data_IF_329970008055
#
_entry.id   IF_329970008055
#
_cell.length_a   1.000
_cell.length_b   1.000
_cell.length_c   1.000
_cell.angle_alpha   90.00
_cell.angle_beta   90.00
_cell.angle_gamma   90.00
#
_symmetry.space_group_name_H-M   'P 1'
#
loop_
_entity.id
_entity.type
_entity.pdbx_description
1 polymer ?
#
# COMPACT_ATOMS: atom_id res chain seq x y z
N UNK A 1 3.20 -4.50 -35.72
CA UNK A 1 3.98 -4.48 -34.55
C UNK A 1 4.82 -3.29 -35.03
N UNK A 2 5.48 -2.22 -34.03
CA UNK A 2 6.25 -1.49 -33.78
C UNK A 2 6.49 -1.86 -32.47
N UNK A 3 7.91 -2.16 -32.49
CA UNK A 3 9.07 -2.22 -31.29
C UNK A 3 8.88 -0.49 -31.18
N UNK A 4 8.99 -0.52 -30.05
CA UNK A 4 9.17 0.96 -29.44
C UNK A 4 10.27 0.67 -28.58
N UNK A 5 11.75 0.52 -29.08
CA UNK A 5 12.67 0.49 -27.75
C UNK A 5 13.04 1.96 -27.61
N UNK A 6 12.34 1.74 -26.25
CA UNK A 6 13.06 3.21 -25.79
C UNK A 6 14.12 2.61 -24.60
N UNK A 7 15.15 2.49 -25.14
CA UNK A 7 16.72 2.38 -24.64
C UNK A 7 16.95 4.11 -24.19
N UNK A 8 16.78 4.25 -23.26
CA UNK A 8 16.98 5.69 -22.86
C UNK A 8 18.35 5.76 -21.60
N UNK A 9 19.18 5.60 -22.94
CA UNK A 9 20.83 6.32 -22.45
C UNK A 9 20.96 7.51 -21.79
N UNK A 10 20.17 7.80 -20.70
CA UNK A 10 20.15 9.01 -19.47
C UNK A 10 20.02 8.50 -18.31
N UNK A 11 21.04 8.50 -17.51
CA UNK A 11 21.62 8.71 -16.26
C UNK A 11 20.61 7.67 -15.42
N UNK A 12 19.46 7.19 -15.64
CA UNK A 12 18.33 6.69 -14.79
C UNK A 12 18.87 5.11 -14.20
N UNK A 13 18.13 4.62 -13.29
CA UNK A 13 18.03 3.22 -12.98
C UNK A 13 17.95 2.51 -13.97
N UNK A 14 18.72 1.28 -14.19
CA UNK A 14 18.36 0.24 -14.81
C UNK A 14 16.88 -0.23 -14.68
N UNK A 15 16.42 -0.25 -16.17
CA UNK A 15 15.28 -1.11 -16.17
C UNK A 15 15.60 -2.15 -16.71
N UNK A 16 14.45 -3.55 -15.80
CA UNK A 16 14.44 -4.89 -16.35
C UNK A 16 12.56 -4.86 -16.85
N UNK A 17 12.46 -5.53 -18.29
CA UNK A 17 11.32 -5.70 -18.52
C UNK A 17 10.51 -7.01 -17.91
N UNK A 18 9.36 -7.20 -17.73
CA UNK A 18 8.77 -8.15 -16.40
C UNK A 18 7.35 -8.94 -17.54
N UNK A 19 7.58 -9.76 -18.20
CA UNK A 19 6.37 -10.45 -18.71
C UNK A 19 5.32 -10.53 -17.94
N UNK A 20 3.84 -10.62 -17.73
CA UNK A 20 2.90 -10.59 -16.94
C UNK A 20 1.34 -11.06 -17.69
N UNK A 21 0.66 -12.18 -17.11
CA UNK A 21 -0.58 -12.71 -17.64
C UNK A 21 -1.48 -12.41 -16.92
N UNK A 22 -2.53 -11.65 -17.20
CA UNK A 22 -3.83 -11.16 -16.58
C UNK A 22 -5.24 -11.90 -17.51
N UNK A 23 -6.29 -12.08 -16.86
CA UNK A 23 -7.69 -12.29 -17.64
C UNK A 23 -7.73 -10.89 -18.12
N UNK A 24 -8.90 -11.10 -19.36
CA UNK A 24 -8.92 -9.93 -20.26
C UNK A 24 -9.86 -8.89 -19.35
N UNK A 25 -10.65 -9.01 -19.06
CA UNK A 25 -11.50 -8.41 -17.88
C UNK A 25 -10.90 -7.77 -16.68
N UNK A 26 -9.56 -7.99 -16.06
CA UNK A 26 -9.20 -7.21 -15.32
C UNK A 26 -7.99 -6.33 -15.99
N UNK A 27 -7.79 -6.49 -17.11
CA UNK A 27 -6.62 -5.64 -17.87
C UNK A 27 -7.81 -4.65 -18.23
N UNK A 28 -9.12 -4.48 -18.62
CA UNK A 28 -10.35 -3.93 -18.69
C UNK A 28 -10.25 -3.03 -17.71
N UNK A 29 -10.26 -3.36 -16.29
CA UNK A 29 -10.60 -2.88 -15.39
C UNK A 29 -9.25 -1.62 -14.75
N UNK A 30 -8.03 -2.21 -15.06
CA UNK A 30 -6.82 -1.71 -15.13
C UNK A 30 -7.20 -0.35 -15.67
N UNK A 31 -7.34 -0.57 -17.39
CA UNK A 31 -7.48 0.42 -18.46
C UNK A 31 -8.11 1.43 -17.80
N UNK A 32 -9.39 1.28 -17.02
CA UNK A 32 -10.32 2.24 -16.83
C UNK A 32 -9.37 2.56 -15.43
N UNK A 33 -9.46 2.29 -14.43
CA UNK A 33 -8.69 2.84 -13.48
C UNK A 33 -6.96 3.89 -13.59
N UNK A 34 -6.38 3.47 -14.25
CA UNK A 34 -5.35 4.40 -14.67
C UNK A 34 -5.59 5.70 -15.26
N UNK A 35 -6.51 5.74 -16.28
CA UNK A 35 -7.05 6.93 -17.11
C UNK A 35 -7.43 7.83 -16.10
N UNK A 36 -8.38 7.01 -15.15
CA UNK A 36 -9.47 8.17 -14.16
C UNK A 36 -8.54 8.43 -13.11
N UNK A 37 -7.17 7.87 -12.83
CA UNK A 37 -6.27 8.39 -11.94
C UNK A 37 -5.35 9.17 -12.83
N UNK A 38 -5.24 9.77 -13.85
CA UNK A 38 -4.50 10.71 -14.70
C UNK A 38 -2.91 10.34 -14.84
N UNK A 39 -2.87 8.74 -14.75
CA UNK A 39 -1.38 8.73 -15.12
C UNK A 39 -1.16 8.53 -16.61
N UNK A 40 0.11 8.87 -16.98
CA UNK A 40 0.40 9.02 -18.48
C UNK A 40 0.67 7.87 -19.36
N UNK A 41 0.59 6.76 -18.84
CA UNK A 41 0.53 5.71 -19.25
C UNK A 41 0.26 4.14 -18.38
N UNK A 42 -0.37 2.97 -19.16
CA UNK A 42 -0.56 2.36 -17.97
C UNK A 42 0.92 1.23 -17.17
N UNK A 43 1.48 1.22 -18.03
CA UNK A 43 3.25 0.81 -17.61
C UNK A 43 3.55 1.93 -16.11
N UNK A 44 3.15 2.55 -16.53
CA UNK A 44 3.22 4.28 -15.11
C UNK A 44 2.84 3.59 -14.27
N UNK A 45 1.05 3.35 -14.05
CA UNK A 45 0.67 2.88 -13.09
C UNK A 45 1.00 1.54 -12.58
N UNK A 46 1.16 0.98 -13.48
CA UNK A 46 1.16 -0.57 -12.32
C UNK A 46 3.07 -0.80 -11.68
N UNK A 47 3.57 0.28 -12.57
CA UNK A 47 4.80 0.41 -12.07
C UNK A 47 4.89 1.29 -10.12
N UNK A 48 4.12 2.18 -10.33
CA UNK A 48 3.22 2.87 -9.19
C UNK A 48 2.79 1.48 -8.09
N UNK A 49 1.87 0.98 -8.86
CA UNK A 49 1.24 0.15 -7.60
C UNK A 49 1.67 -1.14 -7.18
N UNK A 50 2.99 -1.42 -8.17
CA UNK A 50 4.00 -2.72 -7.54
C UNK A 50 4.65 -1.98 -6.64
N UNK A 51 5.41 -0.84 -6.71
CA UNK A 51 6.03 -0.02 -5.50
C UNK A 51 5.46 0.31 -5.02
N UNK A 52 4.02 0.82 -5.09
CA UNK A 52 3.60 0.72 -3.46
C UNK A 52 3.00 -0.37 -2.00
N UNK A 53 3.11 -1.52 -3.12
CA UNK A 53 2.85 -2.41 -2.68
C UNK A 53 4.16 -3.40 -1.60
N UNK A 54 5.29 -3.36 -2.24
CA UNK A 54 6.20 -3.32 -1.72
C UNK A 54 7.06 -2.26 -0.83
N UNK A 55 6.85 -0.80 -0.75
CA UNK A 55 7.41 0.29 -0.18
C UNK A 55 6.45 0.66 1.04
N UNK A 56 5.07 0.15 0.52
CA UNK A 56 4.22 1.25 1.32
C UNK A 56 2.98 -0.19 1.30
N UNK A 57 3.07 -1.42 1.66
CA UNK A 57 2.00 -2.53 1.92
C UNK A 57 0.99 -1.91 2.40
N UNK A 58 -0.40 -1.61 1.58
CA UNK A 58 -1.39 -1.23 2.57
C UNK A 58 -1.78 -2.10 3.82
N UNK A 59 -1.62 -1.59 4.82
CA UNK A 59 -1.74 -2.31 6.14
C UNK A 59 -0.99 -4.18 5.49
N UNK A 60 0.25 -4.43 6.56
CA UNK A 60 1.03 -5.25 6.31
C UNK A 60 -0.30 -6.54 6.76
N UNK A 61 -0.07 -7.77 6.17
CA UNK A 61 -1.28 -9.07 6.56
C UNK A 61 -1.07 -9.14 8.27
N UNK A 62 0.18 -8.84 8.89
CA UNK A 62 -0.03 -8.09 10.22
C UNK A 62 -1.21 -7.50 11.04
N UNK A 63 -1.25 -6.23 10.22
CA UNK A 63 -1.50 -5.32 10.60
C UNK A 63 -3.00 -5.72 10.39
N UNK A 64 -3.79 -6.10 9.27
CA UNK A 64 -5.02 -6.34 8.63
C UNK A 64 -5.09 -7.81 10.39
N UNK A 65 -4.31 -8.37 10.76
CA UNK A 65 -4.81 -9.54 11.62
C UNK A 65 -4.73 -8.93 12.69
N UNK A 66 -4.16 -7.97 13.26
CA UNK A 66 -4.63 -7.14 14.53
C UNK A 66 -5.91 -6.19 14.58
N UNK A 67 -6.22 -5.40 13.09
CA UNK A 67 -7.75 -4.73 12.98
C UNK A 67 -8.19 -5.76 13.24
N UNK A 68 -8.24 -7.12 12.80
CA UNK A 68 -9.79 -7.80 13.20
C UNK A 68 -9.53 -9.17 14.25
N UNK A 69 -8.63 -8.77 14.96
CA UNK A 69 -8.19 -9.36 16.13
C UNK A 69 -9.18 -8.09 17.44
N UNK A 70 -8.55 -6.48 17.39
CA UNK A 70 -9.10 -5.22 18.13
C UNK A 70 -10.44 -5.45 17.54
N UNK A 71 -11.48 -6.07 16.83
CA UNK A 71 -12.79 -5.81 16.27
C UNK A 71 -13.47 -6.91 17.29
N UNK A 72 -12.76 -8.21 17.25
CA UNK A 72 -13.23 -9.09 17.77
C UNK A 72 -13.33 -8.89 19.21
N UNK A 73 -12.13 -8.07 19.71
CA UNK A 73 -12.13 -8.22 20.89
C UNK A 73 -13.06 -6.67 21.61
N UNK A 74 -13.32 -6.15 21.10
CA UNK A 74 -14.31 -5.37 21.27
C UNK A 74 -15.97 -5.88 21.18
N UNK A 75 -16.20 -6.51 20.24
CA UNK A 75 -17.33 -6.91 19.69
C UNK A 75 -17.51 -8.13 20.98
N UNK A 76 -16.36 -8.83 21.21
CA UNK A 76 -16.72 -9.85 22.50
C UNK A 76 -16.74 -8.93 24.08
N UNK A 77 -16.56 -7.81 24.00
CA UNK A 77 -16.72 -7.08 25.21
C UNK A 77 -15.10 -7.50 26.05
N UNK A 78 -14.05 -7.64 25.47
CA UNK A 78 -12.69 -8.39 26.16
C UNK A 78 -12.17 -7.48 25.72
N UNK A 79 -12.55 -6.21 25.12
CA UNK A 79 -11.26 -4.66 24.91
C UNK A 79 -10.98 -4.22 25.93
N UNK A 80 -9.98 -3.88 26.33
CA UNK A 80 -9.52 -3.08 27.37
C UNK A 80 -9.38 -1.48 26.78
N UNK A 81 -10.08 -0.87 27.23
CA UNK A 81 -10.30 0.61 26.92
C UNK A 81 -9.59 1.15 27.81
N UNK A 82 -8.94 2.08 27.53
CA UNK A 82 -8.04 3.24 28.33
C UNK A 82 -8.67 4.54 27.78
N UNK A 83 -9.47 5.62 28.68
CA UNK A 83 -9.80 6.73 29.10
C UNK A 83 -9.01 7.95 28.21
N UNK A 84 -9.02 8.84 27.68
CA UNK A 84 -8.30 9.90 26.97
C UNK A 84 -7.19 10.30 28.51
N UNK A 85 -7.62 10.61 29.54
CA UNK A 85 -6.80 11.21 30.74
C UNK A 85 -5.91 10.01 31.27
N UNK A 86 -6.26 8.49 31.37
CA UNK A 86 -5.07 7.60 31.26
C UNK A 86 -4.49 7.45 30.65
N UNK A 87 -4.28 7.74 29.11
CA UNK A 87 -3.58 8.00 28.05
C UNK A 87 -2.30 8.75 28.31
N UNK A 88 -3.02 10.23 28.41
CA UNK A 88 -2.36 11.36 28.64
C UNK A 88 -1.25 11.07 30.00
N UNK A 89 -1.75 10.59 31.48
CA UNK A 89 -0.95 10.52 32.54
C UNK A 89 -0.07 9.43 31.51
N UNK A 90 -0.40 8.46 31.37
CA UNK A 90 1.13 7.52 30.70
C UNK A 90 1.96 8.25 30.00
N UNK A 91 1.56 8.67 29.22
CA UNK A 91 2.45 9.51 28.28
C UNK A 91 3.97 10.46 28.83
N UNK A 92 2.95 11.15 29.80
CA UNK A 92 3.61 12.64 30.81
C UNK A 92 4.18 11.35 31.73
N UNK A 93 3.89 10.30 32.56
CA UNK A 93 4.88 9.16 33.03
C UNK A 93 6.49 8.66 32.42
N UNK A 94 6.37 8.58 30.77
CA UNK A 94 7.19 8.19 30.44
C UNK A 94 8.20 9.31 29.81
N UNK A 95 7.79 10.58 29.92
CA UNK A 95 8.57 11.50 29.74
C UNK A 95 9.36 11.96 31.23
N UNK A 96 9.34 11.66 31.98
CA UNK A 96 9.95 11.91 33.40
C UNK A 96 10.79 10.94 33.70
N UNK A 97 11.10 10.15 33.07
CA UNK A 97 11.83 8.92 33.66
C UNK A 97 13.32 8.80 32.64
N UNK A 98 13.57 10.32 32.49
CA UNK A 98 14.75 11.00 32.06
C UNK A 98 16.23 11.76 32.78
#
# INVERSE_FOLDING_TARGET
MSDADSDTGNGGPEMVQINLRLSKSFLEDIDATWQEEGFNSRSEFLRHVARDAVKHPAFSRSGWKQIAASEHDLRAGNAELVSREEVRAMMDQDSNDE
#
